data_IF_750187745017
#
_entry.id   IF_750187745017
#
_cell.length_a   1.000
_cell.length_b   1.000
_cell.length_c   1.000
_cell.angle_alpha   90.00
_cell.angle_beta   90.00
_cell.angle_gamma   90.00
#
_symmetry.space_group_name_H-M   'P 1'
#
loop_
_entity.id
_entity.type
_entity.pdbx_description
1 polymer ?
#
# COMPACT_ATOMS: atom_id res chain seq x y z
N UNK A 1 31.91 -7.63 16.74
CA UNK A 1 32.01 -9.16 15.83
C UNK A 1 33.10 -9.70 15.98
N UNK A 2 34.17 -9.87 16.02
CA UNK A 2 34.95 -11.04 16.12
C UNK A 2 34.42 -12.46 16.99
N UNK A 3 33.61 -12.23 18.06
CA UNK A 3 32.90 -13.36 18.43
C UNK A 3 32.26 -14.18 17.20
N UNK A 4 30.89 -13.25 16.66
CA UNK A 4 30.00 -14.07 15.55
C UNK A 4 30.91 -14.32 14.67
N UNK A 5 32.08 -13.53 14.38
CA UNK A 5 32.54 -14.54 13.02
C UNK A 5 33.63 -15.89 13.42
N UNK A 6 34.14 -15.70 14.56
CA UNK A 6 34.25 -17.03 15.55
C UNK A 6 33.25 -18.12 15.28
N UNK A 7 31.86 -17.67 15.79
CA UNK A 7 31.34 -18.69 16.06
C UNK A 7 30.31 -19.39 14.72
N UNK A 8 30.30 -18.73 13.99
CA UNK A 8 30.26 -19.39 12.20
C UNK A 8 30.88 -19.47 11.73
N UNK A 9 32.34 -19.63 11.92
CA UNK A 9 33.83 -19.88 11.38
C UNK A 9 33.60 -21.45 10.69
N UNK A 10 32.94 -22.47 11.16
CA UNK A 10 32.96 -23.46 10.69
C UNK A 10 31.11 -23.51 9.57
N UNK A 11 30.57 -22.61 9.86
CA UNK A 11 29.30 -22.77 8.81
C UNK A 11 29.22 -21.89 7.43
N UNK A 12 29.43 -22.88 6.67
CA UNK A 12 29.33 -22.76 5.05
C UNK A 12 28.12 -23.72 4.77
N UNK A 13 27.39 -22.82 3.86
CA UNK A 13 26.45 -23.32 2.33
C UNK A 13 27.38 -24.38 1.85
N UNK A 14 27.22 -25.40 1.42
CA UNK A 14 27.32 -26.99 1.34
C UNK A 14 26.57 -26.94 -0.27
N UNK A 15 27.29 -26.64 -1.29
CA UNK A 15 26.22 -27.24 -3.09
C UNK A 15 26.40 -28.69 -3.19
N UNK A 16 25.17 -29.34 -3.39
CA UNK A 16 25.50 -30.78 -3.68
C UNK A 16 26.15 -30.53 -5.50
N UNK A 17 27.24 -31.77 -5.40
CA UNK A 17 28.09 -32.06 -6.41
C UNK A 17 27.47 -31.57 -8.05
N UNK A 18 26.77 -32.50 -7.90
CA UNK A 18 25.74 -31.88 -9.41
C UNK A 18 25.18 -30.61 -9.57
N UNK A 19 25.50 -29.32 -8.85
CA UNK A 19 25.61 -27.78 -9.41
C UNK A 19 26.89 -27.56 -9.34
N UNK A 20 27.84 -27.50 -9.99
CA UNK A 20 28.99 -27.54 -10.05
C UNK A 20 29.70 -25.96 -10.15
N UNK A 21 28.31 -25.43 -11.13
CA UNK A 21 28.65 -23.77 -10.93
C UNK A 21 27.82 -23.36 -9.69
N UNK A 22 28.26 -22.60 -8.35
CA UNK A 22 28.08 -21.47 -7.45
C UNK A 22 26.73 -20.28 -7.99
N UNK A 23 25.99 -20.75 -8.65
CA UNK A 23 24.97 -20.04 -8.97
C UNK A 23 24.15 -19.73 -8.13
N UNK A 24 24.45 -18.96 -6.94
CA UNK A 24 23.86 -18.09 -5.95
C UNK A 24 24.24 -17.07 -4.97
N UNK A 25 23.89 -15.85 -4.69
CA UNK A 25 24.61 -14.99 -3.91
C UNK A 25 23.30 -14.48 -2.46
N UNK A 26 24.37 -14.64 -1.37
CA UNK A 26 23.69 -13.93 -0.19
C UNK A 26 24.22 -12.26 -0.11
N UNK A 27 23.49 -11.38 -0.08
CA UNK A 27 24.10 -10.23 -0.18
C UNK A 27 23.18 -9.82 1.73
N UNK A 28 24.13 -9.37 2.69
CA UNK A 28 23.37 -8.90 3.92
C UNK A 28 23.99 -7.18 4.02
N UNK A 29 23.06 -6.32 3.81
CA UNK A 29 23.45 -4.90 4.57
C UNK A 29 22.93 -4.24 5.47
N UNK A 30 23.64 -4.02 6.59
CA UNK A 30 22.93 -3.33 7.63
C UNK A 30 23.04 -1.62 7.43
N UNK A 31 21.84 -1.32 7.22
CA UNK A 31 21.76 0.14 7.21
C UNK A 31 21.60 1.10 8.56
N UNK A 32 22.61 1.64 8.61
CA UNK A 32 22.50 2.82 10.23
C UNK A 32 22.51 4.44 9.81
N UNK A 33 22.85 5.12 10.88
CA UNK A 33 22.40 6.85 10.42
C UNK A 33 20.70 7.12 10.79
N UNK A 34 20.88 8.23 10.17
CA UNK A 34 19.42 8.92 9.91
C UNK A 34 19.00 8.64 8.97
N UNK A 35 17.55 8.85 8.89
CA UNK A 35 16.25 8.18 7.77
C UNK A 35 16.77 6.70 7.01
N UNK A 36 16.45 6.13 8.04
CA UNK A 36 16.61 4.52 7.35
C UNK A 36 15.61 4.35 6.68
N UNK A 37 14.27 4.87 7.04
CA UNK A 37 12.70 4.23 6.28
C UNK A 37 13.26 4.85 4.59
N UNK A 38 13.58 5.62 4.56
CA UNK A 38 13.88 6.17 3.19
C UNK A 38 15.04 5.88 2.38
N UNK A 39 16.40 5.52 3.25
CA UNK A 39 17.21 4.57 2.76
C UNK A 39 17.13 3.20 2.68
N UNK A 40 16.21 2.30 3.16
CA UNK A 40 15.39 0.96 3.12
C UNK A 40 15.00 1.09 1.86
N UNK A 41 13.60 1.68 1.51
CA UNK A 41 13.40 1.74 0.28
C UNK A 41 13.81 1.93 -1.03
N UNK A 42 14.68 3.36 -0.88
CA UNK A 42 15.78 3.29 -2.00
C UNK A 42 16.84 2.22 -1.88
N UNK A 43 17.65 1.50 -1.09
CA UNK A 43 18.37 0.53 -1.18
C UNK A 43 17.64 -1.05 -2.16
N UNK A 44 16.49 -0.94 -1.28
CA UNK A 44 15.54 -1.92 -1.86
C UNK A 44 15.37 -2.08 -3.89
N UNK A 45 14.45 -0.48 -3.89
CA UNK A 45 14.97 -0.11 -5.51
C UNK A 45 16.36 -0.22 -6.15
N UNK A 46 17.45 0.39 -5.58
CA UNK A 46 18.42 0.46 -6.45
C UNK A 46 19.00 -1.23 -6.82
N UNK A 47 18.75 -2.20 -6.13
CA UNK A 47 18.54 -3.65 -5.75
C UNK A 47 17.97 -4.29 -6.76
N UNK A 48 16.69 -3.77 -6.92
CA UNK A 48 15.98 -4.17 -7.87
C UNK A 48 16.06 -3.94 -9.39
N UNK A 49 16.69 -1.64 -9.50
CA UNK A 49 17.25 -1.75 -10.96
C UNK A 49 18.77 -2.67 -11.28
N UNK A 50 19.55 -2.57 -10.18
CA UNK A 50 20.85 -3.76 -10.57
C UNK A 50 20.64 -5.46 -11.17
N UNK A 51 19.32 -5.88 -10.21
CA UNK A 51 19.21 -6.87 -11.16
C UNK A 51 18.46 -6.90 -11.96
N UNK A 52 17.55 -5.74 -12.61
CA UNK A 52 16.90 -5.49 -14.09
C UNK A 52 18.41 -5.38 -14.99
N UNK A 53 19.20 -4.20 -14.94
CA UNK A 53 20.58 -4.39 -15.32
C UNK A 53 20.78 -5.08 -16.17
N UNK A 54 20.66 -6.60 -15.08
CA UNK A 54 21.61 -7.63 -15.53
C UNK A 54 20.54 -8.47 -16.31
N UNK A 55 19.18 -8.03 -16.48
CA UNK A 55 18.54 -8.97 -17.72
C UNK A 55 17.05 -9.37 -16.68
N UNK A 56 17.67 -9.53 -15.74
CA UNK A 56 16.18 -10.14 -15.03
C UNK A 56 15.15 -9.67 -14.87
N UNK A 57 14.01 -10.63 -15.29
CA UNK A 57 12.14 -9.91 -15.84
C UNK A 57 11.68 -9.83 -14.41
N UNK A 58 11.19 -8.68 -14.28
CA UNK A 58 11.05 -8.62 -13.09
C UNK A 58 9.62 -9.40 -12.50
N UNK A 59 9.27 -10.43 -13.02
CA UNK A 59 8.53 -11.46 -12.54
C UNK A 59 9.04 -12.45 -11.87
N UNK A 60 10.66 -12.76 -12.01
CA UNK A 60 11.54 -13.81 -11.12
C UNK A 60 11.94 -12.80 -9.55
N UNK A 61 11.59 -11.64 -9.21
CA UNK A 61 11.83 -10.86 -7.63
C UNK A 61 10.72 -10.79 -7.80
N UNK A 62 10.66 -10.92 -6.59
CA UNK A 62 10.16 -10.44 -5.32
C UNK A 62 10.47 -9.91 -3.89
N UNK A 63 10.09 -9.24 -3.25
CA UNK A 63 10.27 -8.18 -2.41
C UNK A 63 9.12 -8.79 -1.09
N UNK A 64 10.43 -9.25 -0.19
CA UNK A 64 9.34 -9.95 1.18
C UNK A 64 9.16 -9.17 2.27
N UNK A 65 8.34 -8.72 2.79
CA UNK A 65 7.87 -7.83 4.42
C UNK A 65 7.48 -9.07 5.27
N UNK A 66 7.19 -8.40 6.56
CA UNK A 66 6.55 -9.45 7.23
C UNK A 66 5.40 -8.68 7.18
N UNK A 67 5.15 -7.36 7.25
CA UNK A 67 4.08 -6.84 7.45
C UNK A 67 2.96 -6.52 6.67
N UNK A 68 2.21 -6.27 6.01
CA UNK A 68 1.28 -5.62 4.88
C UNK A 68 1.13 -4.24 5.12
N UNK A 69 1.44 -3.28 5.85
CA UNK A 69 2.20 -1.97 6.35
C UNK A 69 3.31 -1.58 5.19
N UNK A 70 4.07 -2.76 5.54
CA UNK A 70 5.85 -2.68 4.70
C UNK A 70 5.59 -2.79 3.09
N UNK A 71 4.68 -3.68 2.69
CA UNK A 71 4.29 -3.97 1.40
C UNK A 71 3.47 -2.52 0.71
N UNK A 72 2.55 -1.88 1.48
CA UNK A 72 2.18 -0.68 1.26
C UNK A 72 3.12 0.74 0.57
N UNK A 73 3.84 0.69 1.85
CA UNK A 73 4.95 1.68 1.93
C UNK A 73 6.01 1.75 0.99
N UNK A 74 6.36 0.21 0.62
CA UNK A 74 7.59 -0.13 -0.34
C UNK A 74 6.89 0.47 -1.94
N UNK A 75 5.65 -0.36 -2.04
CA UNK A 75 5.08 -0.39 -3.38
C UNK A 75 4.83 1.13 -3.62
N UNK A 76 4.13 1.80 -2.75
CA UNK A 76 3.95 3.45 -2.65
C UNK A 76 4.94 3.75 -3.26
N UNK A 77 6.45 3.67 -2.45
CA UNK A 77 7.67 4.10 -2.58
C UNK A 77 7.97 3.67 -4.59
N UNK A 78 7.75 2.68 -4.74
CA UNK A 78 8.68 2.18 -6.10
C UNK A 78 7.46 2.82 -7.34
N UNK A 79 6.09 2.66 -6.92
CA UNK A 79 5.30 3.57 -7.74
C UNK A 79 5.44 5.08 -8.28
N UNK A 80 6.13 5.58 -7.28
CA UNK A 80 6.48 7.36 -7.14
C UNK A 80 7.90 7.33 -8.00
N UNK A 81 8.78 6.48 -8.42
CA UNK A 81 10.44 6.24 -8.14
C UNK A 81 10.44 5.79 -9.71
N UNK A 82 9.87 4.56 -10.31
CA UNK A 82 9.78 3.35 -11.33
C UNK A 82 8.71 3.57 -12.03
N UNK A 83 8.82 2.70 -13.17
CA UNK A 83 8.07 2.18 -14.15
C UNK A 83 7.73 0.98 -14.14
N UNK A 84 8.55 0.02 -12.71
CA UNK A 84 8.25 -1.03 -13.45
C UNK A 84 6.49 -1.68 -12.70
N UNK A 85 6.28 -2.33 -13.42
CA UNK A 85 5.28 -3.66 -13.19
C UNK A 85 5.67 -3.88 -11.91
N UNK A 86 4.46 -3.56 -11.16
CA UNK A 86 4.60 -4.41 -9.84
C UNK A 86 3.17 -4.72 -9.42
N UNK A 87 3.30 -6.04 -8.61
CA UNK A 87 2.22 -7.07 -8.10
C UNK A 87 2.08 -7.54 -6.83
N UNK A 88 1.16 -6.87 -6.25
CA UNK A 88 0.87 -7.39 -4.97
C UNK A 88 -0.83 -7.44 -4.26
N UNK A 89 -1.44 -8.44 -4.35
CA UNK A 89 -2.65 -8.78 -3.53
C UNK A 89 -3.39 -8.70 -2.38
N UNK A 90 -2.43 -7.32 -1.45
CA UNK A 90 -2.62 -6.59 -0.68
C UNK A 90 -1.96 -5.00 -0.55
N UNK A 91 -1.22 -4.81 -1.12
CA UNK A 91 -1.06 -3.33 -0.91
C UNK A 91 -1.38 -3.06 -1.97
N UNK A 92 -1.62 -3.42 -3.00
CA UNK A 92 -2.51 -2.38 -4.37
C UNK A 92 -4.34 -2.30 -4.37
N UNK A 93 -4.76 -2.57 -3.28
CA UNK A 93 -6.52 -2.68 -3.05
C UNK A 93 -6.42 -1.03 -2.42
N UNK A 94 -8.08 -0.95 -2.85
CA UNK A 94 -8.51 0.47 -2.77
C UNK A 94 -8.65 0.40 -1.22
N UNK A 95 -8.97 -0.07 -0.57
CA UNK A 95 -9.03 -0.13 1.16
C UNK A 95 -8.03 -0.43 1.79
N UNK A 96 -6.64 -0.42 0.92
CA UNK A 96 -5.01 -0.20 1.31
C UNK A 96 -5.13 1.40 1.53
N UNK A 97 -6.04 2.29 0.91
CA UNK A 97 -5.41 3.92 0.69
C UNK A 97 -6.18 4.33 1.84
N UNK A 98 -5.64 5.44 2.36
CA UNK A 98 -6.29 6.27 3.76
C UNK A 98 -6.87 7.14 3.00
N UNK A 99 -6.24 7.80 1.75
CA UNK A 99 -7.41 8.69 1.36
C UNK A 99 -8.39 8.54 0.46
N UNK A 100 -8.44 6.94 -0.04
CA UNK A 100 -9.93 6.31 -0.12
C UNK A 100 -10.44 5.96 0.64
N UNK A 101 -10.19 5.54 2.11
CA UNK A 101 -11.03 5.10 2.74
C UNK A 101 -11.42 6.39 3.72
N UNK A 102 -10.84 7.76 3.47
CA UNK A 102 -11.40 8.57 4.40
C UNK A 102 -12.42 9.51 3.23
N UNK A 103 -12.55 9.15 2.13
CA UNK A 103 -13.59 9.57 1.44
C UNK A 103 -14.70 8.57 1.31
N UNK A 104 -14.76 7.24 1.56
CA UNK A 104 -15.77 6.42 2.28
C UNK A 104 -16.68 6.89 2.97
N UNK A 105 -15.51 6.83 4.58
CA UNK A 105 -16.32 7.39 5.68
C UNK A 105 -16.89 8.58 5.88
N UNK A 106 -16.26 9.82 4.99
CA UNK A 106 -17.01 10.72 4.53
C UNK A 106 -18.68 10.18 3.98
N UNK A 107 -18.92 9.74 3.28
CA UNK A 107 -19.89 9.07 2.87
C UNK A 107 -20.51 8.06 3.53
N UNK A 108 -19.81 7.23 4.24
CA UNK A 108 -20.86 6.41 6.07
C UNK A 108 -21.25 7.28 6.78
N UNK A 109 -20.51 9.21 6.90
CA UNK A 109 -21.28 9.40 7.96
C UNK A 109 -22.30 10.36 7.50
N UNK A 110 -22.84 10.44 5.98
CA UNK A 110 -23.80 10.98 5.46
C UNK A 110 -24.60 10.17 5.72
N UNK A 111 -24.90 9.04 5.12
CA UNK A 111 -25.74 7.80 5.58
C UNK A 111 -26.49 7.75 7.20
N UNK A 112 -25.21 7.64 7.52
CA UNK A 112 -25.43 6.79 8.99
C UNK A 112 -24.72 8.15 9.98
N UNK A 113 -25.45 9.23 10.47
CA UNK A 113 -25.03 10.45 11.34
C UNK A 113 -24.64 10.04 12.64
N UNK A 114 -25.10 9.28 13.20
CA UNK A 114 -25.05 8.63 14.74
C UNK A 114 -24.11 7.60 14.78
N UNK A 115 -23.13 7.23 13.68
CA UNK A 115 -22.16 6.42 13.59
C UNK A 115 -20.62 7.20 14.50
N UNK A 116 -20.72 7.15 15.66
CA UNK A 116 -19.84 7.44 16.79
C UNK A 116 -18.16 7.51 16.32
N UNK A 117 -18.13 5.64 15.28
CA UNK A 117 -16.55 5.16 15.39
C UNK A 117 -16.23 6.19 13.85
N UNK A 118 -17.11 6.01 13.22
CA UNK A 118 -17.08 6.52 11.48
C UNK A 118 -16.92 8.29 12.34
N UNK A 119 -17.72 9.04 13.27
CA UNK A 119 -17.20 10.31 13.39
C UNK A 119 -15.99 10.35 13.76
N UNK A 120 -15.53 9.44 14.89
CA UNK A 120 -14.09 9.50 15.62
C UNK A 120 -12.88 9.28 14.71
N UNK A 121 -13.36 8.48 13.90
CA UNK A 121 -12.27 8.46 12.35
C UNK A 121 -11.78 9.65 11.79
N UNK A 122 -12.67 9.94 11.12
CA UNK A 122 -12.82 11.28 10.56
C UNK A 122 -11.94 12.14 11.37
N UNK A 123 -12.38 12.62 12.57
CA UNK A 123 -12.06 13.24 13.49
C UNK A 123 -10.36 13.23 13.58
N UNK A 124 -9.82 11.83 14.45
CA UNK A 124 -9.02 11.87 13.87
C UNK A 124 -8.18 11.97 12.43
N UNK A 125 -8.81 11.99 11.85
CA UNK A 125 -7.93 12.06 10.31
C UNK A 125 -7.32 13.53 10.38
N UNK A 126 -8.58 14.38 10.52
CA UNK A 126 -8.48 16.40 10.39
C UNK A 126 -7.56 16.57 11.77
N UNK A 127 -7.11 15.84 13.16
CA UNK A 127 -6.95 16.41 13.77
C UNK A 127 -5.28 16.04 13.82
N UNK A 128 -4.89 15.03 12.86
CA UNK A 128 -3.49 14.23 12.33
C UNK A 128 -3.11 15.41 11.39
N UNK A 129 -3.92 15.74 10.00
CA UNK A 129 -3.48 16.07 9.06
C UNK A 129 -3.75 17.95 9.23
N UNK A 130 -4.48 18.31 9.95
CA UNK A 130 -4.58 19.25 10.42
C UNK A 130 -5.82 20.25 9.36
N UNK A 131 -6.40 19.59 9.25
CA UNK A 131 -7.59 19.67 8.02
C UNK A 131 -8.62 21.13 8.88
N UNK A 132 -8.56 22.40 8.10
CA UNK A 132 -9.34 23.17 9.10
C UNK A 132 -10.97 22.92 8.96
N UNK A 133 -11.54 23.54 9.64
CA UNK A 133 -12.63 23.37 10.00
C UNK A 133 -13.16 21.51 10.94
N UNK A 134 -14.50 21.72 11.64
CA UNK A 134 -15.06 20.47 12.47
C UNK A 134 -15.56 19.64 11.22
N UNK A 135 -14.81 19.46 10.23
CA UNK A 135 -15.23 18.19 8.74
C UNK A 135 -16.48 17.60 9.19
N UNK A 136 -16.41 16.40 10.61
CA UNK A 136 -17.48 15.74 11.12
C UNK A 136 -19.03 16.78 11.51
N UNK A 137 -18.41 17.73 11.93
CA UNK A 137 -19.92 18.15 12.70
C UNK A 137 -20.37 19.06 11.16
N UNK A 138 -19.34 19.82 10.28
CA UNK A 138 -19.77 20.12 8.41
C UNK A 138 -20.54 19.15 7.81
N UNK A 139 -20.32 18.11 7.87
CA UNK A 139 -20.91 16.95 7.42
C UNK A 139 -22.52 16.83 8.14
N UNK A 140 -22.60 16.39 9.46
CA UNK A 140 -23.61 16.97 9.62
C UNK A 140 -24.69 18.28 10.08
N UNK A 141 -23.90 18.65 9.99
CA UNK A 141 -25.16 20.29 9.94
C UNK A 141 -25.62 20.46 8.51
N UNK A 142 -24.58 20.41 7.82
CA UNK A 142 -24.70 20.14 6.13
C UNK A 142 -25.28 19.17 5.10
N UNK A 143 -25.85 18.25 6.39
CA UNK A 143 -25.93 16.87 5.82
C UNK A 143 -27.32 16.67 4.56
N UNK A 144 -28.21 17.80 4.55
CA UNK A 144 -29.35 17.84 3.70
C UNK A 144 -28.42 18.38 2.12
N UNK A 145 -27.80 19.06 1.99
CA UNK A 145 -27.10 20.16 1.03
C UNK A 145 -26.29 18.78 0.39
N UNK A 146 -25.47 18.11 1.32
CA UNK A 146 -24.42 16.88 0.49
C UNK A 146 -25.18 15.96 0.17
N UNK A 147 -26.73 15.68 0.43
CA UNK A 147 -27.08 14.62 -0.06
C UNK A 147 -27.89 14.64 -1.34
N UNK A 148 -28.49 16.20 -1.31
CA UNK A 148 -28.90 16.54 -2.97
C UNK A 148 -28.01 16.64 -3.94
N UNK A 149 -26.72 16.96 -4.15
CA UNK A 149 -25.54 16.28 -4.33
C UNK A 149 -25.65 14.81 -5.26
N UNK A 150 -25.27 15.05 -6.63
CA UNK A 150 -25.26 13.94 -7.46
C UNK A 150 -23.57 13.66 -6.81
N UNK A 151 -23.77 12.19 -6.58
CA UNK A 151 -22.84 11.24 -5.50
C UNK A 151 -21.19 11.55 -6.61
N UNK A 152 -21.41 11.77 -7.76
CA UNK A 152 -19.42 12.16 -8.20
C UNK A 152 -19.14 13.27 -8.24
N UNK A 153 -20.29 14.46 -7.91
CA UNK A 153 -19.89 15.61 -7.40
C UNK A 153 -19.68 15.64 -6.25
N UNK A 154 -20.60 14.90 -5.27
CA UNK A 154 -20.38 14.94 -3.85
C UNK A 154 -18.84 14.13 -3.45
N UNK A 155 -18.46 13.39 -4.20
CA UNK A 155 -16.85 12.85 -3.90
C UNK A 155 -16.08 13.69 -4.21
N UNK A 156 -16.34 14.39 -5.23
CA UNK A 156 -15.21 15.85 -5.56
C UNK A 156 -15.11 16.41 -4.82
N UNK A 157 -16.31 16.88 -4.38
CA UNK A 157 -16.69 18.39 -3.13
C UNK A 157 -15.73 17.78 -1.97
N UNK A 158 -16.06 16.60 -1.02
CA UNK A 158 -15.40 15.79 -0.30
C UNK A 158 -14.02 15.98 0.00
N UNK A 159 -13.41 15.13 -1.68
CA UNK A 159 -12.36 15.25 -1.97
C UNK A 159 -11.37 16.30 -1.62
N UNK A 160 -11.98 17.65 -1.92
CA UNK A 160 -11.64 18.92 -2.01
C UNK A 160 -11.19 19.38 -0.21
N UNK A 161 -12.78 19.20 0.12
CA UNK A 161 -13.02 20.03 2.02
C UNK A 161 -11.70 18.76 2.71
N UNK A 162 -11.84 17.77 2.04
CA UNK A 162 -10.84 16.81 3.27
C UNK A 162 -9.50 16.87 2.35
N UNK A 163 -9.14 18.39 2.10
CA UNK A 163 -7.65 18.42 1.48
C UNK A 163 -6.76 17.43 0.94
N UNK A 164 -7.34 16.46 0.07
CA UNK A 164 -6.55 14.92 0.01
C UNK A 164 -5.80 15.40 -1.52
N UNK A 165 -5.74 16.27 -1.83
CA UNK A 165 -4.92 16.94 -3.19
C UNK A 165 -3.99 18.37 -2.38
N UNK A 166 -3.79 18.60 -1.57
CA UNK A 166 -3.19 19.61 -0.68
C UNK A 166 -2.04 18.67 0.81
N UNK A 167 -2.48 17.34 1.07
CA UNK A 167 -1.80 16.86 2.03
C UNK A 167 -0.79 15.46 1.58
N UNK A 168 0.68 16.06 1.88
CA UNK A 168 1.63 15.26 1.30
C UNK A 168 1.56 14.44 1.20
N UNK A 169 0.96 13.48 2.04
CA UNK A 169 1.23 11.31 2.59
C UNK A 169 0.03 10.80 1.59
N UNK A 170 -1.20 12.23 1.02
CA UNK A 170 -2.21 11.89 0.37
C UNK A 170 -2.02 11.93 -0.84
N UNK A 171 -1.19 13.10 -1.29
CA UNK A 171 -1.17 13.02 -3.23
C UNK A 171 0.03 12.14 -3.46
N UNK A 172 0.57 11.02 -2.56
CA UNK A 172 1.47 10.13 -2.99
C UNK A 172 0.47 8.81 -3.12
N UNK A 173 -0.98 9.49 -3.01
CA UNK A 173 -1.81 7.53 -3.37
C UNK A 173 -2.76 8.18 -4.29
N UNK A 174 -2.51 9.19 -5.63
CA UNK A 174 -3.18 9.52 -6.42
C UNK A 174 -3.69 8.35 -7.24
N UNK A 175 -3.06 7.74 -7.27
CA UNK A 175 -3.71 6.04 -8.68
C UNK A 175 -4.64 5.38 -7.52
N UNK A 176 -4.71 5.16 -6.15
CA UNK A 176 -6.04 5.00 -5.48
C UNK A 176 -7.24 5.70 -5.81
N UNK A 177 -7.09 6.91 -5.76
CA UNK A 177 -8.33 8.18 -5.95
C UNK A 177 -8.40 7.89 -7.08
N UNK A 178 -7.04 7.81 -8.88
CA UNK A 178 -7.92 7.44 -9.56
C UNK A 178 -9.01 6.54 -10.28
N UNK A 179 -8.09 5.54 -9.50
CA UNK A 179 -8.74 3.66 -9.39
C UNK A 179 -10.01 4.10 -8.40
N UNK A 180 -10.65 4.49 -7.87
CA UNK A 180 -11.71 5.04 -7.25
C UNK A 180 -12.60 5.65 -8.03
N UNK A 181 -12.18 6.41 -8.57
CA UNK A 181 -12.97 7.99 -9.28
C UNK A 181 -13.45 6.96 -10.74
N UNK A 182 -12.76 5.77 -11.05
CA UNK A 182 -12.79 5.10 -12.42
C UNK A 182 -14.09 3.69 -11.80
N UNK A 183 -14.18 3.33 -10.86
CA UNK A 183 -15.26 2.05 -10.07
C UNK A 183 -16.33 3.21 -10.11
N UNK A 184 -16.26 4.54 -9.58
CA UNK A 184 -17.67 4.95 -8.94
C UNK A 184 -17.90 5.79 -9.88
N UNK A 185 -17.74 6.18 -11.24
CA UNK A 185 -18.06 6.39 -12.95
C UNK A 185 -18.49 4.87 -13.37
N UNK A 186 -17.63 4.01 -13.22
CA UNK A 186 -18.85 2.37 -13.91
C UNK A 186 -19.48 2.05 -12.86
N UNK A 187 -19.59 2.14 -11.72
CA UNK A 187 -20.82 1.75 -10.88
C UNK A 187 -22.05 2.98 -11.35
N UNK A 188 -21.83 4.33 -11.66
CA UNK A 188 -22.76 5.17 -11.92
C UNK A 188 -23.29 4.91 -13.29
N UNK A 189 -22.70 3.97 -14.44
CA UNK A 189 -23.16 4.22 -15.46
C UNK A 189 -24.19 2.88 -15.57
N UNK A 190 -23.95 1.62 -14.59
CA UNK A 190 -24.95 0.51 -14.52
C UNK A 190 -26.10 0.75 -13.42
N UNK A 191 -25.95 1.70 -12.19
CA UNK A 191 -26.66 2.24 -11.37
C UNK A 191 -27.44 3.35 -10.78
N UNK A 192 -28.37 3.27 -9.76
CA UNK A 192 -28.46 4.45 -9.27
C UNK A 192 -27.94 5.42 -9.00
N UNK A 193 -27.99 6.55 -8.87
CA UNK A 193 -26.96 7.79 -8.34
C UNK A 193 -27.37 7.63 -6.68
N UNK A 194 -27.45 6.47 -5.76
CA UNK A 194 -27.80 6.83 -4.88
C UNK A 194 -26.37 6.71 -3.68
N UNK A 195 -25.82 7.31 -2.70
CA UNK A 195 -24.58 7.10 -1.79
C UNK A 195 -25.13 5.37 -0.93
N UNK A 196 -26.37 5.30 -0.60
CA UNK A 196 -26.12 3.73 -0.07
C UNK A 196 -26.12 2.43 -0.38
N UNK A 197 -26.45 2.45 -1.98
CA UNK A 197 -26.03 1.02 -3.15
C UNK A 197 -24.62 0.96 -3.67
N UNK A 198 -24.04 2.57 -2.87
CA UNK A 198 -22.88 2.37 -3.65
C UNK A 198 -21.74 1.93 -2.70
N UNK A 199 -22.35 2.50 -1.21
CA UNK A 199 -21.61 1.82 -0.09
C UNK A 199 -21.85 0.56 0.11
N UNK A 200 -22.75 -0.18 -0.17
CA UNK A 200 -23.09 -1.51 -0.27
C UNK A 200 -22.04 -1.97 -1.06
N UNK A 201 -21.76 -1.51 -2.54
CA UNK A 201 -21.18 -2.16 -3.65
C UNK A 201 -19.61 -1.89 -3.10
N UNK A 202 -19.00 -1.17 -2.59
CA UNK A 202 -17.92 -0.94 -2.13
C UNK A 202 -17.59 -2.21 -1.06
N UNK A 203 -18.63 -2.25 -0.43
CA UNK A 203 -18.32 -3.18 0.72
C UNK A 203 -18.33 -4.93 0.24
N UNK A 204 -18.98 -4.81 -0.26
CA UNK A 204 -18.91 -6.45 -1.38
C UNK A 204 -17.59 -6.31 -2.30
N UNK A 205 -17.24 -5.78 -2.72
CA UNK A 205 -16.08 -5.80 -4.16
C UNK A 205 -15.38 -4.49 -4.73
N UNK A 206 -15.93 -3.24 -4.51
CA UNK A 206 -14.96 -2.52 -4.85
C UNK A 206 -13.96 -2.32 -3.94
N UNK A 207 -14.11 -2.05 -2.62
CA UNK A 207 -12.80 -2.32 -1.74
C UNK A 207 -11.55 -3.04 -2.03
N UNK A 208 -11.74 -3.80 -2.65
CA UNK A 208 -10.63 -5.17 -2.78
C UNK A 208 -10.10 -4.96 -4.24
N UNK A 209 -10.63 -3.96 -5.02
CA UNK A 209 -9.94 -3.44 -6.11
C UNK A 209 -8.64 -3.19 -6.21
N UNK A 210 -7.77 -3.89 -7.06
CA UNK A 210 -6.06 -3.44 -7.43
C UNK A 210 -6.04 -2.48 -8.04
N UNK A 211 -5.54 -1.24 -7.76
CA UNK A 211 -4.93 -0.06 -8.52
C UNK A 211 -3.96 -0.80 -9.79
N UNK A 212 -3.03 -2.23 -9.68
CA UNK A 212 -2.66 -2.54 -10.82
C UNK A 212 -3.00 -3.50 -11.21
N UNK A 213 -2.48 -4.10 -12.62
CA UNK A 213 -3.81 -5.31 -13.32
C UNK A 213 -2.91 -6.35 -12.52
N UNK A 214 -3.53 -7.64 -12.64
CA UNK A 214 -3.34 -8.72 -12.21
C UNK A 214 -2.33 -9.58 -12.98
N UNK A 215 -1.72 -9.02 -13.68
CA UNK A 215 -0.43 -9.54 -14.45
C UNK A 215 0.84 -10.37 -13.84
N UNK A 216 0.90 -11.80 -14.43
CA UNK A 216 2.12 -12.62 -14.14
C UNK A 216 3.38 -11.68 -14.37
N UNK A 217 3.61 -10.61 -15.27
CA UNK A 217 4.96 -9.62 -15.37
C UNK A 217 5.29 -8.63 -14.41
N UNK A 218 4.87 -8.70 -13.12
CA UNK A 218 5.86 -7.59 -12.40
C UNK A 218 6.36 -8.10 -11.03
N UNK A 219 7.34 -7.30 -10.15
CA UNK A 219 7.88 -7.53 -9.14
C UNK A 219 6.70 -7.53 -8.09
N UNK A 220 6.79 -8.71 -7.70
CA UNK A 220 5.96 -9.80 -6.44
C UNK A 220 5.83 -8.87 -4.96
N UNK A 221 5.24 -8.23 -4.60
CA UNK A 221 5.50 -7.95 -2.92
C UNK A 221 4.48 -8.64 -2.26
N UNK A 222 4.78 -9.51 -0.94
CA UNK A 222 4.49 -10.15 -0.49
C UNK A 222 4.84 -10.41 0.76
N UNK A 223 4.11 -10.66 1.85
CA UNK A 223 4.25 -11.01 3.22
C UNK A 223 5.54 -12.23 3.62
N UNK A 224 6.03 -12.44 4.16
CA UNK A 224 6.37 -14.06 4.50
C UNK A 224 5.28 -14.64 4.54
N UNK A 225 4.62 -14.48 5.33
CA UNK A 225 3.72 -15.35 5.33
C UNK A 225 2.76 -16.28 4.61
N UNK A 226 2.63 -15.28 3.59
CA UNK A 226 1.96 -15.94 1.95
C UNK A 226 3.13 -16.25 1.17
N UNK A 227 4.18 -16.30 1.06
CA UNK A 227 5.52 -16.57 0.55
C UNK A 227 5.88 -18.38 0.36
N UNK A 228 5.47 -18.76 1.82
CA UNK A 228 5.31 -19.97 1.98
C UNK A 228 4.51 -21.14 1.16
N UNK A 229 5.86 -21.73 0.52
CA UNK A 229 5.79 -22.51 -0.55
C UNK A 229 5.38 -22.14 -2.16
N UNK A 230 6.13 -20.88 -2.38
CA UNK A 230 6.17 -20.23 -3.48
C UNK A 230 7.68 -20.20 -3.42
N UNK A 231 8.26 -19.73 -4.88
CA UNK A 231 9.71 -20.27 -5.21
C UNK A 231 10.06 -19.14 -5.90
N UNK A 232 10.89 -18.13 -6.02
CA UNK A 232 11.63 -16.88 -6.60
C UNK A 232 13.08 -16.87 -7.09
N UNK A 233 13.47 -16.85 -8.06
CA UNK A 233 14.81 -16.78 -8.40
C UNK A 233 15.77 -15.81 -7.55
N UNK A 234 14.79 -14.71 -7.21
CA UNK A 234 15.70 -13.42 -6.67
C UNK A 234 14.86 -12.89 -5.60
N UNK A 235 15.57 -12.70 -4.19
CA UNK A 235 14.07 -12.43 -3.17
C UNK A 235 15.28 -11.56 -2.42
N UNK A 236 14.44 -10.26 -2.08
CA UNK A 236 14.67 -9.32 -1.51
C UNK A 236 13.97 -8.90 -0.35
N UNK A 237 14.52 -8.50 1.01
CA UNK A 237 13.80 -8.86 2.30
C UNK A 237 14.12 -7.70 2.99
N UNK A 238 13.51 -6.36 2.93
CA UNK A 238 13.73 -5.37 3.76
C UNK A 238 12.92 -5.53 5.13
N UNK A 239 13.76 -4.94 5.69
CA UNK A 239 13.19 -4.18 7.13
C UNK A 239 13.24 -5.32 7.87
N UNK A 240 14.94 -6.24 8.03
CA UNK A 240 15.15 -7.66 8.62
C UNK A 240 15.09 -7.27 10.29
N UNK A 241 14.94 -6.37 11.02
CA UNK A 241 15.80 -5.52 12.58
C UNK A 241 14.84 -6.46 13.58
N UNK A 242 13.80 -7.32 13.10
CA UNK A 242 12.85 -8.15 13.99
C UNK A 242 13.29 -8.68 15.19
N UNK A 243 12.65 -8.60 16.30
CA UNK A 243 12.94 -9.09 17.45
C UNK A 243 12.61 -10.54 17.42
N UNK A 244 13.43 -11.28 17.48
CA UNK A 244 13.22 -13.16 17.59
C UNK A 244 12.49 -13.27 18.65
N UNK A 245 12.90 -12.80 19.81
CA UNK A 245 12.46 -13.18 20.69
C UNK A 245 12.08 -11.93 22.12
N UNK A 246 10.44 -11.91 22.73
CA UNK A 246 10.32 -11.08 23.66
C UNK A 246 11.08 -11.19 24.92
N UNK A 247 11.95 -10.27 25.41
CA UNK A 247 12.50 -9.75 26.37
C UNK A 247 11.74 -10.01 27.50
#
# INVERSE_FOLDING_TARGET
CKQLENAYSDVCQQVPDHHSNPNGSISIQLLGGENIEDRMMQTTLDTVDKLVERGVPCNKIAILVRSNRNIQDIAEYFMNHSDYPLVSDEAFRLDASQAVCTLVNALYILVHPNDNIALATLNKFCDTYSVAGNMPEQLLTNRSEYLEMPLFDLTERLFAELKLGEIKDMIKQTAYICTFYDCLSKYLTDNSSDITGFLKEWDNRIHEKSIHSDGDGGIRFLTIHKSKGLEYDHVIMPYCDWQLEKA
#
